data_IF_221669424684
#
_entry.id   IF_221669424684
#
_cell.length_a   1.000
_cell.length_b   1.000
_cell.length_c   1.000
_cell.angle_alpha   90.00
_cell.angle_beta   90.00
_cell.angle_gamma   90.00
#
_symmetry.space_group_name_H-M   'P 1'
#
loop_
_entity.id
_entity.type
_entity.pdbx_description
1 polymer ?
#
# COMPACT_ATOMS: atom_id res chain seq x y z
N UNK A 1 -0.68 16.31 7.44
CA UNK A 1 0.42 16.08 6.46
C UNK A 1 0.73 14.60 5.43
N UNK A 2 1.77 14.95 4.82
CA UNK A 2 2.16 14.30 3.07
C UNK A 2 3.57 13.43 3.64
N UNK A 3 3.43 13.09 2.98
CA UNK A 3 4.69 11.98 2.34
C UNK A 3 6.18 13.12 1.72
N UNK A 4 7.39 12.89 1.93
CA UNK A 4 8.47 13.32 1.49
C UNK A 4 8.79 12.75 0.78
N UNK A 5 9.44 13.64 -0.60
CA UNK A 5 9.88 12.50 -1.75
C UNK A 5 11.20 10.93 -1.32
N UNK A 6 11.36 11.79 -0.19
CA UNK A 6 12.17 9.74 0.17
C UNK A 6 11.18 8.97 0.22
N UNK A 7 9.84 9.62 1.21
CA UNK A 7 9.38 8.42 1.43
C UNK A 7 8.41 7.71 -0.15
N UNK A 8 8.64 8.48 -0.57
CA UNK A 8 7.61 8.22 -2.12
C UNK A 8 8.65 7.56 -2.68
N UNK A 9 9.84 8.12 -2.98
CA UNK A 9 11.06 7.07 -3.83
C UNK A 9 10.95 5.27 -2.96
N UNK A 10 11.00 5.41 -1.60
CA UNK A 10 11.10 3.90 -1.31
C UNK A 10 9.95 3.39 -1.25
N UNK A 11 8.44 3.88 -1.15
CA UNK A 11 7.43 3.05 -1.99
C UNK A 11 7.90 2.63 -2.96
N UNK A 12 7.71 3.39 -4.41
CA UNK A 12 8.01 2.95 -5.79
C UNK A 12 9.14 1.96 -6.01
N UNK A 13 10.56 1.94 -4.74
CA UNK A 13 11.43 0.95 -5.45
C UNK A 13 11.36 0.10 -4.65
N UNK A 14 10.40 -0.59 -3.61
CA UNK A 14 10.73 -1.34 -2.24
C UNK A 14 9.43 -2.23 -2.52
N UNK A 15 9.49 -3.45 -2.69
CA UNK A 15 7.86 -4.36 -2.19
C UNK A 15 7.43 -3.96 -0.80
N UNK A 16 6.15 -4.13 -0.77
CA UNK A 16 5.92 -3.65 0.85
C UNK A 16 4.81 -4.99 0.97
N UNK A 17 5.32 -5.07 2.59
CA UNK A 17 4.22 -6.04 3.36
C UNK A 17 2.89 -4.97 4.01
N UNK A 18 1.64 -5.86 3.60
CA UNK A 18 0.64 -4.84 3.47
C UNK A 18 0.06 -5.49 4.53
N UNK A 19 -0.82 -4.93 5.94
CA UNK A 19 -1.29 -5.58 6.95
C UNK A 19 -2.65 -4.94 6.83
N UNK A 20 -3.49 -5.76 6.99
CA UNK A 20 -4.84 -5.53 7.04
C UNK A 20 -5.60 -6.56 8.07
N UNK A 21 -7.13 -6.23 8.80
CA UNK A 21 -7.81 -7.46 9.82
C UNK A 21 -9.39 -7.23 9.24
N UNK A 22 -10.05 -8.05 10.25
CA UNK A 22 -10.93 -8.47 10.14
C UNK A 22 -11.79 -7.28 10.79
N UNK A 23 -12.93 -7.14 11.03
CA UNK A 23 -13.97 -5.96 11.98
C UNK A 23 -13.50 -6.34 13.16
N UNK A 24 -13.19 -7.53 13.49
CA UNK A 24 -13.28 -8.11 14.69
C UNK A 24 -11.63 -8.20 15.44
N UNK A 25 -10.93 -7.89 14.31
CA UNK A 25 -9.19 -7.64 14.84
C UNK A 25 -8.76 -9.04 14.55
N UNK A 26 -8.97 -10.01 13.21
CA UNK A 26 -8.16 -10.94 13.14
C UNK A 26 -7.33 -10.38 12.20
N UNK A 27 -5.82 -10.41 12.80
CA UNK A 27 -4.96 -9.77 11.34
C UNK A 27 -4.34 -10.27 10.14
N UNK A 28 -4.13 -9.71 9.02
CA UNK A 28 -3.27 -10.54 8.21
C UNK A 28 -2.49 -9.62 7.32
N UNK A 29 -1.17 -10.06 6.65
CA UNK A 29 -0.53 -9.51 6.52
C UNK A 29 0.21 -10.21 5.13
N UNK A 30 0.50 -9.24 3.76
CA UNK A 30 0.91 -9.97 2.49
C UNK A 30 2.06 -9.30 2.06
N UNK A 31 2.81 -9.80 0.82
CA UNK A 31 3.59 -9.50 0.32
C UNK A 31 3.05 -8.38 -0.81
N UNK A 32 3.70 -7.43 -1.33
CA UNK A 32 2.86 -6.43 -2.47
C UNK A 32 3.85 -5.55 -3.65
N UNK A 33 4.36 -6.44 -4.68
CA UNK A 33 4.78 -5.51 -6.00
C UNK A 33 4.79 -4.81 -6.50
N UNK A 34 3.47 -4.56 -6.51
CA UNK A 34 2.89 -3.65 -7.44
C UNK A 34 2.16 -2.56 -6.54
N UNK A 35 2.72 -1.51 -6.04
CA UNK A 35 2.20 -0.65 -5.06
C UNK A 35 2.95 1.02 -5.92
N UNK A 36 2.87 1.56 -6.05
CA UNK A 36 3.22 3.30 -6.09
C UNK A 36 2.74 4.68 -5.65
N UNK A 37 3.36 5.52 -5.40
CA UNK A 37 2.87 6.44 -4.68
C UNK A 37 2.30 7.13 -6.12
N UNK A 38 0.76 7.67 -6.01
CA UNK A 38 0.43 8.88 -6.76
C UNK A 38 0.57 10.09 -6.53
N UNK A 39 0.55 10.89 -5.18
CA UNK A 39 1.33 11.98 -5.12
C UNK A 39 1.65 12.10 -3.94
N UNK A 40 1.78 13.25 -3.05
CA UNK A 40 2.49 13.37 -1.47
C UNK A 40 1.23 12.32 -0.72
N UNK A 41 0.06 11.98 -0.96
CA UNK A 41 -1.27 11.54 0.13
C UNK A 41 -1.79 10.58 -0.24
N UNK A 42 -1.08 10.27 -1.51
CA UNK A 42 -1.94 9.00 -1.85
C UNK A 42 -1.04 7.74 -2.84
N UNK A 43 -1.86 6.32 -2.06
CA UNK A 43 -0.48 5.08 -3.25
C UNK A 43 -1.51 4.43 -3.80
N UNK A 44 -1.07 3.49 -4.70
CA UNK A 44 -1.65 3.04 -5.50
C UNK A 44 -1.30 1.76 -5.43
N UNK A 45 -2.39 0.78 -5.15
CA UNK A 45 -1.83 -0.79 -5.24
C UNK A 45 -2.81 -1.64 -6.46
N UNK A 46 -2.25 -2.46 -7.20
CA UNK A 46 -2.45 -3.06 -8.33
C UNK A 46 -3.08 -4.44 -7.38
N UNK A 47 -4.58 -4.70 -7.37
CA UNK A 47 -4.86 -5.90 -6.90
C UNK A 47 -4.94 -7.47 -7.66
N UNK A 48 -3.99 -8.11 -7.65
CA UNK A 48 -3.91 -8.80 -8.33
C UNK A 48 -4.70 -10.67 -7.88
N UNK A 49 -3.73 -10.69 -6.58
CA UNK A 49 -4.17 -12.11 -6.11
C UNK A 49 -4.53 -11.54 -4.54
N UNK A 50 -4.95 -10.88 -4.26
CA UNK A 50 -5.40 -10.55 -2.99
C UNK A 50 -6.62 -11.53 -2.74
N UNK A 51 -6.91 -12.21 -1.71
CA UNK A 51 -8.03 -12.82 -1.59
C UNK A 51 -8.40 -12.56 0.23
N UNK A 52 -7.92 -12.86 1.10
CA UNK A 52 -7.85 -12.22 2.14
C UNK A 52 -7.63 -10.88 2.62
N UNK A 53 -6.93 -10.14 2.45
CA UNK A 53 -6.63 -8.85 2.28
C UNK A 53 -7.81 -7.76 1.70
N UNK A 54 -8.38 -8.26 0.37
CA UNK A 54 -9.21 -8.12 -0.23
C UNK A 54 -10.94 -8.01 0.63
N UNK A 55 -10.78 -9.20 1.24
CA UNK A 55 -12.00 -9.35 1.89
C UNK A 55 -11.87 -8.36 3.22
N UNK A 56 -11.04 -8.22 3.50
CA UNK A 56 -10.53 -7.55 4.83
C UNK A 56 -10.42 -5.95 5.13
N UNK A 57 -10.24 -6.01 4.11
CA UNK A 57 -10.47 -4.12 3.18
C UNK A 57 -12.10 -4.10 3.06
N UNK A 58 -12.60 -4.81 2.13
CA UNK A 58 -13.95 -4.56 2.05
C UNK A 58 -14.94 -4.10 3.37
N UNK A 59 -14.60 -5.19 4.31
CA UNK A 59 -14.93 -4.66 6.08
C UNK A 59 -14.51 -3.70 6.35
N UNK A 60 -13.43 -3.91 6.14
CA UNK A 60 -12.42 -2.99 7.32
C UNK A 60 -11.34 -2.09 6.12
N UNK A 61 -11.63 -0.82 5.91
CA UNK A 61 -11.20 -0.15 4.86
C UNK A 61 -9.81 0.33 5.29
N UNK A 62 -9.38 0.42 6.16
CA UNK A 62 -7.88 0.59 7.03
C UNK A 62 -6.89 -0.78 6.48
N UNK A 63 -5.74 0.03 6.59
CA UNK A 63 -4.22 -0.64 6.21
C UNK A 63 -3.20 0.24 7.03
N UNK A 64 -2.40 -0.89 7.17
CA UNK A 64 -0.41 -0.43 7.51
C UNK A 64 0.16 -1.29 6.13
N UNK A 65 1.25 -0.34 6.04
CA UNK A 65 2.43 -1.38 5.48
C UNK A 65 3.64 -1.28 5.73
N UNK A 66 5.28 -1.48 6.00
CA UNK A 66 6.26 -1.30 5.86
C UNK A 66 6.63 -1.47 4.51
N UNK A 67 7.65 -0.98 3.59
CA UNK A 67 8.48 -1.25 2.37
C UNK A 67 9.54 -2.44 2.86
N UNK A 68 10.28 -3.87 2.79
CA UNK A 68 11.00 -4.57 2.74
C UNK A 68 11.84 -4.59 3.09
N UNK A 69 12.73 -3.19 2.94
CA UNK A 69 14.00 -2.87 3.63
C UNK A 69 13.71 -1.94 4.88
N UNK A 70 13.07 -2.32 5.45
CA UNK A 70 12.85 -1.82 6.83
C UNK A 70 13.69 -0.97 7.71
N UNK A 71 15.04 -1.99 7.76
CA UNK A 71 15.93 -1.34 8.50
C UNK A 71 16.22 -0.11 7.82
N UNK A 72 16.86 -0.15 6.46
CA UNK A 72 17.14 0.84 5.59
C UNK A 72 16.04 1.68 5.70
N UNK A 73 15.05 1.75 5.46
CA UNK A 73 13.47 2.66 5.48
C UNK A 73 12.69 2.74 6.37
N UNK A 74 13.13 2.89 7.40
CA UNK A 74 12.16 3.30 8.73
C UNK A 74 10.93 3.78 8.82
N UNK A 75 10.30 3.15 7.93
CA UNK A 75 8.50 4.01 7.75
C UNK A 75 8.13 3.13 7.82
N UNK A 76 6.66 3.34 8.85
CA UNK A 76 5.27 2.42 8.49
C UNK A 76 4.01 3.77 8.23
N UNK A 77 3.54 3.10 7.15
CA UNK A 77 2.21 4.41 6.86
C UNK A 77 1.41 3.33 7.02
N UNK A 78 0.21 4.19 7.37
CA UNK A 78 -0.92 3.88 7.89
C UNK A 78 -2.38 4.83 7.17
N UNK A 79 -3.12 4.14 6.59
CA UNK A 79 -4.42 4.94 5.75
C UNK A 79 -5.71 3.87 5.73
N UNK A 80 -6.26 4.97 4.93
CA UNK A 80 -7.69 4.23 4.63
C UNK A 80 -7.63 4.04 3.23
N UNK A 81 -8.34 3.23 2.53
CA UNK A 81 -8.60 3.03 1.33
C UNK A 81 -9.84 2.97 0.61
N UNK A 82 -10.27 3.04 -0.91
CA UNK A 82 -11.35 2.68 -1.90
C UNK A 82 -10.52 1.68 -2.67
N UNK A 83 -11.41 1.00 -2.65
CA UNK A 83 -11.48 -0.53 -3.59
C UNK A 83 -12.06 -0.02 -5.02
N UNK A 84 -11.48 0.51 -6.67
CA UNK A 84 -12.08 0.54 -7.88
C UNK A 84 -11.81 -0.45 -8.78
N UNK A 85 -12.76 -1.22 -9.13
CA UNK A 85 -12.68 -2.30 -10.09
C UNK A 85 -13.36 -1.60 -11.26
N UNK A 86 -13.51 -0.47 -11.73
CA UNK A 86 -13.75 0.32 -12.76
C UNK A 86 -13.47 1.80 -12.58
N UNK A 87 -12.91 2.48 -13.64
CA UNK A 87 -12.90 3.69 -13.80
C UNK A 87 -11.30 3.90 -13.85
N UNK A 88 -11.16 5.23 -13.93
CA UNK A 88 -9.76 6.21 -13.81
C UNK A 88 -8.64 5.25 -13.00
N UNK A 89 -8.48 5.07 -12.01
CA UNK A 89 -7.72 4.37 -10.89
C UNK A 89 -7.49 2.74 -11.34
N UNK A 90 -8.64 2.19 -11.86
CA UNK A 90 -8.59 1.09 -12.34
C UNK A 90 -7.79 0.89 -13.57
N UNK A 91 -7.88 1.52 -14.41
CA UNK A 91 -7.33 1.99 -15.96
C UNK A 91 -5.96 1.88 -15.67
N UNK A 92 -5.51 2.87 -14.98
CA UNK A 92 -4.34 3.32 -14.47
C UNK A 92 -3.15 1.85 -13.86
N UNK A 93 -3.71 1.22 -13.04
CA UNK A 93 -2.73 0.13 -12.71
C UNK A 93 -2.91 -1.29 -13.84
N UNK A 94 -4.37 -1.09 -14.26
CA UNK A 94 -4.50 -2.40 -15.66
C UNK A 94 -3.21 -1.89 -16.56
N UNK A 95 -2.93 -0.27 -17.24
CA UNK A 95 -2.19 -0.14 -17.97
C UNK A 95 -0.41 -0.39 -17.19
N UNK A 96 -0.68 0.04 -16.01
CA UNK A 96 0.78 0.12 -15.20
C UNK A 96 1.38 -1.21 -15.00
N UNK A 97 0.35 -2.45 -14.71
CA UNK A 97 0.94 -4.00 -14.94
C UNK A 97 1.84 -4.89 -16.11
N UNK A 98 0.41 -3.94 -17.29
CA UNK A 98 0.91 -4.65 -18.81
C UNK A 98 2.16 -4.64 -18.72
N UNK A 99 2.91 -2.58 -18.48
CA UNK A 99 3.95 -2.04 -19.36
C UNK A 99 4.94 -2.95 -18.10
N UNK A 100 4.78 -2.73 -16.84
CA UNK A 100 6.00 -3.09 -16.67
C UNK A 100 6.00 -5.08 -16.51
N UNK A 101 4.73 -5.86 -16.50
CA UNK A 101 5.27 -7.12 -17.31
C UNK A 101 4.04 -7.99 -17.70
N UNK A 102 4.36 -7.80 -19.16
CA UNK A 102 3.07 -8.12 -20.23
C UNK A 102 2.58 -9.44 -19.95
N UNK A 103 3.37 -10.22 -19.34
CA UNK A 103 3.05 -12.00 -18.92
C UNK A 103 1.91 -12.03 -17.19
N UNK A 104 2.24 -11.15 -16.55
CA UNK A 104 1.37 -10.83 -15.48
C UNK A 104 -0.44 -10.72 -15.71
N UNK A 105 -0.35 -11.41 -14.69
CA UNK A 105 -2.52 -11.23 -15.13
C UNK A 105 -2.65 -9.75 -14.60
N UNK A 106 -3.94 -9.78 -15.39
CA UNK A 106 -4.54 -8.46 -15.34
C UNK A 106 -5.13 -8.21 -14.41
N UNK A 107 -4.85 -6.86 -13.20
CA UNK A 107 -5.32 -7.04 -11.95
C UNK A 107 -6.86 -6.73 -11.58
N UNK A 108 -7.79 -7.51 -11.07
CA UNK A 108 -8.73 -7.07 -10.55
C UNK A 108 -9.50 -5.93 -10.23
N UNK A 109 -8.54 -4.86 -9.32
CA UNK A 109 -8.82 -3.82 -9.03
C UNK A 109 -7.74 -2.98 -8.70
N UNK A 110 -7.89 -1.70 -8.19
CA UNK A 110 -6.91 -0.79 -8.22
C UNK A 110 -7.35 -0.59 -6.45
N UNK A 111 -6.50 -0.61 -5.60
CA UNK A 111 -6.91 0.06 -4.39
C UNK A 111 -6.19 1.09 -3.77
N UNK A 112 -6.78 2.47 -3.83
CA UNK A 112 -6.17 3.76 -3.28
C UNK A 112 -5.98 3.72 -1.90
N UNK A 113 -5.05 4.14 -1.44
CA UNK A 113 -4.58 4.25 0.13
C UNK A 113 -4.60 5.89 -0.17
N UNK A 114 -5.28 6.19 0.98
CA UNK A 114 -5.10 7.64 1.20
C UNK A 114 -3.83 7.50 2.79
N UNK A 115 -2.46 8.16 2.45
CA UNK A 115 -2.25 8.10 4.09
C UNK A 115 -2.33 9.25 4.96
N UNK A 116 -2.88 8.29 6.02
CA UNK A 116 -3.01 9.45 7.18
C UNK A 116 -2.42 9.30 7.97
N UNK A 117 -1.14 8.56 8.36
CA UNK A 117 -0.21 8.79 9.44
C UNK A 117 1.11 7.94 9.21
N UNK A 118 2.28 8.71 9.29
CA UNK A 118 3.33 7.77 9.11
C UNK A 118 4.80 7.99 10.18
N UNK A 119 4.66 6.50 10.66
CA UNK A 119 5.38 6.36 11.82
C UNK A 119 7.20 5.92 11.84
N UNK A 120 7.80 6.47 12.15
CA UNK A 120 9.30 5.78 12.28
C UNK A 120 9.56 3.65 13.14
N UNK A 121 10.29 3.61 12.49
CA UNK A 121 10.03 2.24 13.34
C UNK A 121 11.60 1.99 13.13
N UNK A 122 12.58 3.13 13.50
CA UNK A 122 13.87 3.30 13.40
C UNK A 122 14.35 2.69 15.10
N UNK A 123 15.37 2.02 15.11
CA UNK A 123 16.06 2.14 16.65
C UNK A 123 16.52 3.34 17.27
N UNK A 124 15.87 3.37 18.22
CA UNK A 124 15.76 4.43 19.00
C UNK A 124 14.37 5.61 18.74
N UNK A 125 13.55 5.46 17.63
CA UNK A 125 13.16 6.12 17.39
C UNK A 125 11.58 5.81 16.81
N UNK A 126 11.34 4.32 17.49
CA UNK A 126 10.78 3.17 16.85
C UNK A 126 8.82 3.61 17.75
N UNK A 127 7.79 3.57 17.48
CA UNK A 127 6.76 4.34 17.31
C UNK A 127 6.30 5.87 16.98
N UNK A 128 7.41 6.38 16.94
CA UNK A 128 7.54 7.79 16.95
C UNK A 128 6.56 8.14 15.69
N UNK A 129 5.67 9.15 16.14
CA UNK A 129 4.79 9.43 14.72
C UNK A 129 5.19 10.97 13.83
N UNK A 130 5.96 10.76 12.86
CA UNK A 130 6.45 11.77 12.30
C UNK A 130 5.58 11.94 11.36
N UNK A 131 4.55 11.87 10.72
CA UNK A 131 3.56 12.32 9.95
C UNK A 131 2.09 12.04 10.24
#
# INVERSE_FOLDING_TARGET
MVMTDEMMEIIESSRAYVATATTNGVPNVVPIGFIKPLDNKTVLIADSYMVKSRANLEANPKLAFVVQDAAKYPYQFKGSVEIFESGEYFDQVVEWVKETNPLAPKPKAAILITIEEVYSVKVGDAGKKIA
#
